data_IF_051266567352
#
_entry.id   IF_051266567352
#
_cell.length_a   1.000
_cell.length_b   1.000
_cell.length_c   1.000
_cell.angle_alpha   90.00
_cell.angle_beta   90.00
_cell.angle_gamma   90.00
#
_symmetry.space_group_name_H-M   'P 1'
#
loop_
_entity.id
_entity.type
_entity.pdbx_description
1 polymer ?
#
# COMPACT_ATOMS: atom_id res chain seq x y z
N UNK A 1 -28.54 6.17 -51.88
CA UNK A 1 -27.77 6.05 -50.21
C UNK A 1 -28.26 7.06 -49.89
N UNK A 2 -28.44 6.42 -48.58
CA UNK A 2 -29.22 6.54 -47.52
C UNK A 2 -28.13 6.73 -46.59
N UNK A 3 -28.16 8.40 -46.38
CA UNK A 3 -27.00 8.83 -45.05
C UNK A 3 -28.01 8.18 -43.44
N UNK A 4 -27.08 7.55 -42.75
CA UNK A 4 -27.41 6.83 -41.52
C UNK A 4 -27.21 8.24 -40.89
N UNK A 5 -28.45 9.24 -40.01
CA UNK A 5 -28.55 10.39 -39.17
C UNK A 5 -27.74 9.39 -37.98
N UNK A 6 -26.12 10.23 -37.67
CA UNK A 6 -24.97 9.98 -36.67
C UNK A 6 -26.01 10.48 -35.77
N UNK A 7 -26.42 9.60 -34.35
CA UNK A 7 -26.86 10.16 -33.08
C UNK A 7 -25.88 11.08 -32.30
N UNK A 8 -25.70 12.18 -32.52
CA UNK A 8 -25.18 13.70 -31.79
C UNK A 8 -25.00 13.07 -30.41
N UNK A 9 -26.51 12.53 -29.74
CA UNK A 9 -26.81 12.48 -28.36
C UNK A 9 -25.52 11.81 -27.36
N UNK A 10 -25.05 10.78 -27.47
CA UNK A 10 -23.82 10.70 -27.08
C UNK A 10 -22.73 11.17 -26.33
N UNK A 11 -22.36 11.90 -27.45
CA UNK A 11 -21.18 12.69 -27.37
C UNK A 11 -21.75 14.04 -26.57
N UNK A 12 -22.44 14.23 -26.94
CA UNK A 12 -22.92 15.28 -26.08
C UNK A 12 -23.38 15.33 -24.39
N UNK A 13 -23.93 13.66 -24.69
CA UNK A 13 -23.70 13.63 -22.85
C UNK A 13 -22.65 12.99 -22.17
N UNK A 14 -22.07 12.82 -22.89
CA UNK A 14 -20.23 12.36 -23.13
C UNK A 14 -19.15 13.41 -22.27
N UNK A 15 -19.57 14.95 -22.89
CA UNK A 15 -19.18 15.99 -23.27
C UNK A 15 -19.46 16.99 -21.80
N UNK A 16 -21.06 16.46 -21.95
CA UNK A 16 -21.82 17.20 -20.64
C UNK A 16 -21.30 16.73 -19.35
N UNK A 17 -20.73 15.07 -19.39
CA UNK A 17 -20.47 14.74 -18.13
C UNK A 17 -19.42 14.73 -17.77
N UNK A 18 -17.99 15.19 -18.21
CA UNK A 18 -16.78 15.33 -18.54
C UNK A 18 -17.14 16.96 -17.69
N UNK A 19 -17.88 18.08 -18.15
CA UNK A 19 -17.73 19.13 -17.80
C UNK A 19 -17.85 19.57 -16.34
N UNK A 20 -19.05 18.68 -16.09
CA UNK A 20 -19.69 18.61 -14.97
C UNK A 20 -18.71 17.85 -13.77
N UNK A 21 -18.27 16.75 -13.73
CA UNK A 21 -16.99 16.08 -13.16
C UNK A 21 -16.19 17.18 -12.80
N UNK A 22 -15.38 17.72 -13.76
CA UNK A 22 -14.50 18.77 -13.91
C UNK A 22 -14.67 19.99 -12.84
N UNK A 23 -15.70 20.70 -12.81
CA UNK A 23 -16.59 21.47 -12.12
C UNK A 23 -16.63 21.12 -10.90
N UNK A 24 -17.49 19.84 -10.29
CA UNK A 24 -17.25 19.26 -9.46
C UNK A 24 -16.09 19.06 -8.41
N UNK A 25 -14.93 18.22 -9.44
CA UNK A 25 -14.03 18.03 -8.92
C UNK A 25 -12.94 19.29 -8.44
N UNK A 26 -13.21 20.78 -8.79
CA UNK A 26 -12.52 21.91 -8.66
C UNK A 26 -12.66 22.16 -6.93
N UNK A 27 -14.33 22.14 -6.80
CA UNK A 27 -14.76 22.62 -5.20
C UNK A 27 -14.44 21.64 -4.66
N UNK A 28 -14.34 20.51 -4.81
CA UNK A 28 -13.94 19.31 -3.73
C UNK A 28 -12.76 19.22 -3.51
N UNK A 29 -11.12 19.37 -4.68
CA UNK A 29 -10.05 19.43 -4.42
C UNK A 29 -9.54 20.75 -3.01
N UNK A 30 -10.44 21.44 -3.26
CA UNK A 30 -9.61 22.73 -1.40
C UNK A 30 -10.06 21.75 0.00
N UNK A 31 -12.15 21.25 -0.47
CA UNK A 31 -12.43 20.40 0.92
C UNK A 31 -11.62 19.37 0.61
N UNK A 32 -11.27 18.58 0.15
CA UNK A 32 -10.01 17.32 0.42
C UNK A 32 -8.82 17.82 1.00
N UNK A 33 -8.29 18.44 0.58
CA UNK A 33 -6.63 19.16 1.36
C UNK A 33 -7.28 19.54 2.33
N UNK A 34 -8.65 20.20 2.97
CA UNK A 34 -8.52 20.61 4.32
C UNK A 34 -8.64 19.43 5.06
N UNK A 35 -9.60 18.21 4.72
CA UNK A 35 -9.94 17.34 5.67
C UNK A 35 -8.75 16.35 5.64
N UNK A 36 -7.60 15.99 4.28
CA UNK A 36 -6.67 15.11 4.45
C UNK A 36 -5.40 15.87 5.50
N UNK A 37 -5.28 17.15 5.68
CA UNK A 37 -5.01 18.20 7.01
C UNK A 37 -5.53 17.69 8.45
N UNK A 38 -7.19 17.55 8.38
CA UNK A 38 -7.37 17.30 9.80
C UNK A 38 -7.28 15.94 10.10
N UNK A 39 -7.40 15.10 9.08
CA UNK A 39 -6.84 13.53 9.58
C UNK A 39 -5.49 12.92 9.67
N UNK A 40 -4.30 14.04 8.83
CA UNK A 40 -2.91 13.66 9.21
C UNK A 40 -2.58 14.55 10.75
N UNK A 41 -3.74 15.26 10.89
CA UNK A 41 -3.52 16.07 12.57
C UNK A 41 -4.10 15.08 13.83
N UNK A 42 -4.96 14.02 13.22
CA UNK A 42 -5.70 13.41 14.06
C UNK A 42 -4.70 12.08 14.53
N UNK A 43 -4.27 11.70 12.95
CA UNK A 43 -2.79 10.49 13.34
C UNK A 43 -1.70 10.81 13.85
N UNK A 44 -1.46 11.59 14.11
CA UNK A 44 -0.41 12.96 14.59
C UNK A 44 -0.27 12.31 16.26
N UNK A 45 -1.92 13.08 17.00
CA UNK A 45 -2.24 13.43 18.38
C UNK A 45 -3.31 12.18 18.90
N UNK A 46 -4.13 11.68 18.26
CA UNK A 46 -5.08 11.07 18.92
C UNK A 46 -6.38 12.00 18.97
N UNK A 47 -7.46 11.14 18.72
CA UNK A 47 -8.86 11.47 19.19
C UNK A 47 -8.94 12.82 20.77
N UNK A 48 -7.57 13.15 21.23
CA UNK A 48 -7.24 13.75 22.52
C UNK A 48 -6.32 15.21 22.45
N UNK A 49 -7.46 16.70 22.28
CA UNK A 49 -6.24 17.43 22.23
C UNK A 49 -5.25 17.74 23.87
N UNK A 50 -4.47 16.35 24.09
CA UNK A 50 -3.84 16.89 25.57
C UNK A 50 -2.32 16.50 24.82
N UNK A 51 -1.80 17.51 24.96
CA UNK A 51 0.04 17.85 24.86
C UNK A 51 0.92 16.20 24.89
N UNK A 52 1.14 15.80 24.28
CA UNK A 52 1.19 14.82 24.53
C UNK A 52 2.90 14.61 25.09
N UNK A 53 2.88 14.14 26.29
CA UNK A 53 3.85 13.64 27.12
C UNK A 53 4.16 12.42 26.56
N UNK A 54 5.51 12.03 25.89
CA UNK A 54 5.41 10.86 25.69
C UNK A 54 5.65 9.86 26.96
N UNK A 55 4.90 8.40 26.75
CA UNK A 55 4.97 7.69 27.95
C UNK A 55 6.72 7.61 28.00
N UNK A 56 7.29 7.99 29.79
CA UNK A 56 8.65 7.34 30.05
C UNK A 56 9.26 6.36 29.23
N UNK A 57 8.58 5.47 28.82
CA UNK A 57 9.24 3.89 28.74
C UNK A 57 9.35 4.07 27.44
N UNK A 58 9.20 4.26 26.53
CA UNK A 58 9.48 4.84 24.73
C UNK A 58 10.78 5.98 24.56
N UNK A 59 10.91 6.53 25.63
CA UNK A 59 12.36 7.24 25.68
C UNK A 59 13.60 6.79 25.67
N UNK A 60 13.37 5.68 26.61
CA UNK A 60 14.53 4.49 26.80
C UNK A 60 15.39 3.91 25.90
N UNK A 61 14.50 3.61 24.34
CA UNK A 61 15.09 2.48 23.66
C UNK A 61 15.01 3.40 21.89
N UNK A 62 15.79 3.31 20.89
CA UNK A 62 15.45 3.56 20.12
C UNK A 62 14.09 3.19 19.36
N UNK A 63 13.47 4.19 18.40
CA UNK A 63 12.38 4.68 17.81
C UNK A 63 12.38 3.10 16.71
N UNK A 64 11.00 2.82 16.80
CA UNK A 64 11.28 1.44 15.34
C UNK A 64 10.48 2.35 14.02
N UNK A 65 10.71 2.26 12.89
CA UNK A 65 9.85 2.30 11.60
C UNK A 65 9.78 0.92 11.01
N UNK A 66 9.05 0.33 10.95
CA UNK A 66 8.62 -0.68 10.49
C UNK A 66 8.08 -0.86 8.76
N UNK A 67 8.80 -1.02 8.00
CA UNK A 67 8.20 -1.35 6.42
C UNK A 67 7.28 -1.72 6.20
N UNK A 68 6.07 -2.45 5.85
CA UNK A 68 6.06 -3.26 5.13
C UNK A 68 5.23 -3.23 3.88
N UNK A 69 5.83 -3.98 3.29
CA UNK A 69 5.88 -3.92 1.71
C UNK A 69 5.70 -5.42 0.79
N UNK A 70 5.06 -5.03 -0.32
CA UNK A 70 4.71 -6.06 -0.59
C UNK A 70 3.45 -5.67 -2.10
N UNK A 71 3.25 -6.66 -2.84
CA UNK A 71 2.34 -6.15 -4.32
C UNK A 71 1.24 -6.05 -3.57
N UNK A 72 0.38 -5.26 -4.35
CA UNK A 72 -1.05 -4.95 -4.01
C UNK A 72 -1.63 -6.57 -4.27
N UNK A 73 -2.82 -6.69 -3.18
CA UNK A 73 -3.67 -8.26 -2.70
C UNK A 73 -2.31 -9.15 -2.45
N UNK A 74 -1.13 -9.11 -1.65
CA UNK A 74 0.09 -9.68 -1.26
C UNK A 74 -0.41 -10.45 0.39
N UNK A 75 -1.40 -9.92 0.73
CA UNK A 75 -1.94 -9.94 1.82
C UNK A 75 -1.48 -9.97 3.27
N UNK A 76 -0.53 -8.08 2.66
CA UNK A 76 0.24 -7.29 3.86
C UNK A 76 -0.77 -7.27 5.59
N UNK A 77 -1.91 -7.02 4.87
CA UNK A 77 -2.95 -6.78 6.44
C UNK A 77 -2.71 -7.96 7.23
N UNK A 78 -3.13 -9.29 6.89
CA UNK A 78 -2.74 -10.38 7.35
C UNK A 78 -1.16 -10.44 8.05
N UNK A 79 -0.70 -10.13 7.32
CA UNK A 79 0.85 -10.50 8.11
C UNK A 79 1.15 -9.60 9.07
N UNK A 80 0.33 -8.06 8.78
CA UNK A 80 0.60 -6.73 9.51
C UNK A 80 -0.30 -7.52 11.40
N UNK A 81 -1.45 -8.20 10.80
CA UNK A 81 -2.18 -8.34 12.18
C UNK A 81 -1.37 -9.34 13.15
N UNK A 82 -0.64 -10.12 12.75
CA UNK A 82 0.18 -10.96 13.74
C UNK A 82 1.86 -10.86 13.94
N UNK A 83 2.12 -9.91 13.55
CA UNK A 83 2.73 -8.50 13.71
C UNK A 83 3.03 -7.75 15.09
N UNK A 84 1.46 -7.37 15.24
CA UNK A 84 0.99 -6.45 15.90
C UNK A 84 0.57 -6.81 17.08
N UNK A 85 0.82 -8.77 17.57
CA UNK A 85 0.24 -9.41 18.28
C UNK A 85 1.80 -9.79 19.07
N UNK A 86 2.47 -9.45 18.47
CA UNK A 86 4.30 -9.68 19.32
C UNK A 86 4.62 -9.02 20.04
N UNK A 87 5.26 -9.18 20.96
CA UNK A 87 5.55 -8.45 22.55
C UNK A 87 5.99 -7.44 22.66
N UNK A 88 6.57 -6.62 21.41
CA UNK A 88 6.97 -5.42 21.04
C UNK A 88 5.93 -4.46 20.43
N UNK A 89 4.92 -4.99 19.74
CA UNK A 89 4.17 -4.18 19.29
C UNK A 89 2.90 -4.25 19.72
N UNK A 90 2.57 -5.12 20.60
CA UNK A 90 1.74 -5.44 21.75
C UNK A 90 1.22 -4.07 22.19
N UNK A 91 2.61 -3.39 22.95
CA UNK A 91 2.50 -2.53 23.72
C UNK A 91 2.75 -0.91 23.09
N UNK A 92 3.48 -1.23 21.78
CA UNK A 92 4.01 -0.10 20.82
C UNK A 92 3.01 0.72 19.63
N UNK A 93 2.33 -0.47 19.69
CA UNK A 93 1.27 -0.28 18.52
C UNK A 93 0.28 0.82 19.08
N UNK A 94 -0.60 1.15 19.74
CA UNK A 94 -1.50 2.53 20.51
C UNK A 94 -0.54 3.34 20.04
N UNK A 95 0.57 3.45 20.25
CA UNK A 95 1.00 4.97 19.94
C UNK A 95 2.02 5.03 18.95
N UNK A 96 2.23 4.07 18.12
CA UNK A 96 2.64 3.96 17.00
C UNK A 96 1.97 4.82 16.09
N UNK A 97 2.65 5.47 14.68
CA UNK A 97 1.89 6.08 13.81
C UNK A 97 1.92 5.64 12.46
N UNK A 98 0.56 4.92 12.26
CA UNK A 98 0.54 3.97 10.78
C UNK A 98 0.22 5.25 9.26
N UNK A 99 1.25 4.67 8.53
CA UNK A 99 0.93 5.54 7.67
C UNK A 99 0.30 4.14 6.37
N UNK A 100 -0.35 4.98 5.89
CA UNK A 100 -1.18 3.60 4.70
C UNK A 100 -1.70 5.15 4.21
N UNK A 101 -1.23 5.21 2.45
CA UNK A 101 -1.70 5.94 1.73
C UNK A 101 -3.36 5.68 0.97
N UNK A 102 -3.28 4.32 1.06
CA UNK A 102 -4.88 3.93 0.91
C UNK A 102 -5.84 4.38 2.15
N UNK A 103 -5.42 4.84 3.37
CA UNK A 103 -6.72 5.55 4.16
C UNK A 103 -6.90 6.31 4.07
N UNK A 104 -6.28 7.07 3.61
CA UNK A 104 -6.55 8.53 3.20
C UNK A 104 -7.00 8.69 2.01
N UNK A 105 -7.06 7.66 0.98
CA UNK A 105 -7.96 8.04 -0.34
C UNK A 105 -9.33 7.70 0.15
N UNK A 106 -9.69 6.91 1.54
CA UNK A 106 -11.18 6.40 1.54
C UNK A 106 -11.37 7.83 2.79
N UNK A 107 -11.05 8.41 3.29
CA UNK A 107 -11.42 9.86 4.00
C UNK A 107 -11.51 10.62 2.61
N UNK A 108 -11.02 10.71 2.03
CA UNK A 108 -11.24 12.08 0.78
C UNK A 108 -12.78 11.99 0.78
N UNK A 109 -12.99 13.26 0.67
CA UNK A 109 -14.68 13.69 0.26
C UNK A 109 -14.79 13.65 -1.35
N UNK A 110 -13.55 13.32 -2.49
CA UNK A 110 -14.36 13.01 -3.29
C UNK A 110 -14.30 12.07 -3.68
N UNK A 111 -13.40 10.85 -3.13
CA UNK A 111 -13.51 9.65 -3.08
C UNK A 111 -14.55 9.13 -2.37
N UNK A 112 -15.60 9.73 -1.52
CA UNK A 112 -16.49 9.46 -0.81
C UNK A 112 -17.92 9.62 -1.97
N UNK A 113 -18.36 10.94 -2.08
CA UNK A 113 -19.01 11.51 -2.98
C UNK A 113 -19.33 10.80 -4.37
N UNK A 114 -18.06 9.90 -5.16
CA UNK A 114 -18.19 9.65 -6.31
C UNK A 114 -18.47 7.96 -6.41
N UNK A 115 -18.05 7.23 -4.63
CA UNK A 115 -18.31 6.03 -4.48
C UNK A 115 -19.48 6.07 -4.07
N UNK A 116 -20.23 7.03 -3.39
CA UNK A 116 -21.63 6.79 -3.19
C UNK A 116 -22.89 7.00 -3.88
N UNK A 117 -22.65 7.34 -5.13
CA UNK A 117 -23.36 7.72 -6.45
C UNK A 117 -23.57 6.34 -7.64
N UNK A 118 -22.75 5.36 -7.05
CA UNK A 118 -23.24 4.03 -8.00
C UNK A 118 -22.61 4.11 -8.99
N UNK A 119 -22.18 4.83 -10.08
CA UNK A 119 -21.26 5.08 -11.21
C UNK A 119 -20.00 4.10 -11.47
N UNK A 120 -19.95 2.59 -11.15
CA UNK A 120 -18.70 1.40 -11.43
C UNK A 120 -18.18 2.01 -12.00
N UNK A 121 -18.23 2.39 -13.80
CA UNK A 121 -17.39 2.37 -14.89
C UNK A 121 -16.26 3.44 -14.34
N UNK A 122 -16.86 4.75 -13.38
CA UNK A 122 -15.59 5.42 -13.04
C UNK A 122 -14.52 5.26 -12.11
N UNK A 123 -15.11 4.22 -11.50
CA UNK A 123 -13.93 3.77 -10.27
C UNK A 123 -12.71 3.82 -10.30
N UNK A 124 -11.95 3.04 -11.21
CA UNK A 124 -10.97 3.33 -12.07
C UNK A 124 -10.30 4.85 -11.81
N UNK A 125 -10.80 5.68 -12.48
CA UNK A 125 -10.23 7.59 -12.61
C UNK A 125 -10.63 8.11 -11.54
N UNK A 126 -11.26 7.54 -10.63
CA UNK A 126 -11.75 8.28 -9.56
C UNK A 126 -10.87 8.41 -8.29
N UNK A 127 -10.08 6.39 -8.45
CA UNK A 127 -8.57 6.27 -7.58
C UNK A 127 -7.86 6.77 -7.99
N UNK A 128 -7.21 7.31 -9.49
CA UNK A 128 -6.37 8.17 -9.93
C UNK A 128 -6.27 9.63 -9.51
N UNK A 129 -7.26 10.12 -9.13
CA UNK A 129 -7.21 11.33 -9.25
C UNK A 129 -7.07 12.12 -7.62
N UNK A 130 -7.53 11.25 -6.96
CA UNK A 130 -7.30 11.25 -5.68
C UNK A 130 -5.75 10.82 -4.78
N UNK A 131 -5.14 9.90 -5.74
CA UNK A 131 -3.84 9.40 -5.52
C UNK A 131 -2.70 10.43 -5.11
N UNK A 132 -2.41 11.36 -6.08
CA UNK A 132 -1.67 12.50 -5.72
C UNK A 132 -1.48 12.85 -3.87
N UNK A 133 -2.64 13.39 -3.87
CA UNK A 133 -2.98 13.86 -2.52
C UNK A 133 -2.68 13.45 -1.17
N UNK A 134 -3.52 11.79 -1.38
CA UNK A 134 -3.24 11.14 -0.57
C UNK A 134 -1.45 10.67 -0.09
N UNK A 135 -1.11 10.33 -1.32
CA UNK A 135 0.43 9.92 -1.49
C UNK A 135 1.24 11.08 -0.83
N UNK A 136 1.41 12.10 -1.32
CA UNK A 136 1.63 13.86 -0.39
C UNK A 136 1.45 13.59 1.33
N UNK A 137 0.07 13.21 1.48
CA UNK A 137 -0.26 13.54 3.01
C UNK A 137 0.42 12.41 3.88
N UNK A 138 0.18 10.74 2.88
CA UNK A 138 1.19 9.80 3.91
C UNK A 138 2.39 10.64 4.08
N UNK A 139 3.31 10.84 3.15
CA UNK A 139 4.53 11.17 2.95
C UNK A 139 5.45 12.51 4.25
N UNK A 140 3.94 13.07 4.27
CA UNK A 140 3.50 14.59 5.26
C UNK A 140 3.87 14.09 6.35
N UNK A 141 2.92 13.02 6.77
CA UNK A 141 2.63 12.50 7.66
C UNK A 141 4.01 11.51 8.34
N UNK A 142 4.37 11.03 7.30
CA UNK A 142 5.63 9.98 7.68
C UNK A 142 6.69 11.04 7.86
N UNK A 143 7.29 11.71 7.52
CA UNK A 143 8.41 12.56 7.51
C UNK A 143 8.00 13.72 8.96
N UNK A 144 7.01 13.79 9.42
CA UNK A 144 6.62 14.20 10.72
C UNK A 144 6.89 13.51 11.61
N UNK A 145 6.42 12.50 11.42
CA UNK A 145 6.57 11.12 12.61
C UNK A 145 7.61 10.97 12.87
N UNK A 146 8.46 10.58 11.83
CA UNK A 146 10.35 10.68 11.62
C UNK A 146 10.93 11.40 12.19
N UNK A 147 10.90 13.11 12.26
CA UNK A 147 11.37 13.49 12.75
C UNK A 147 11.24 14.08 14.59
N UNK A 148 9.84 13.59 15.17
CA UNK A 148 9.56 13.86 16.11
C UNK A 148 10.13 11.96 16.95
N UNK A 149 10.40 11.34 16.17
CA UNK A 149 10.62 10.27 16.71
C UNK A 149 10.15 9.36 17.37
N UNK A 150 8.71 8.42 16.73
CA UNK A 150 8.07 7.71 17.11
C UNK A 150 8.17 6.76 16.59
N UNK A 151 7.50 5.79 17.01
CA UNK A 151 6.96 4.41 16.09
C UNK A 151 6.56 4.41 14.70
N UNK A 152 6.98 3.95 14.07
CA UNK A 152 6.04 4.16 12.79
C UNK A 152 5.72 3.29 11.81
N UNK A 153 4.95 2.61 11.56
CA UNK A 153 4.13 1.55 10.96
C UNK A 153 4.35 2.19 9.23
N UNK A 154 4.85 2.01 8.13
CA UNK A 154 4.59 2.37 7.08
C UNK A 154 4.06 1.13 6.25
N UNK A 155 2.69 1.24 5.59
CA UNK A 155 1.86 0.60 4.55
C UNK A 155 2.01 0.80 3.60
N UNK A 156 2.96 0.60 2.42
CA UNK A 156 3.06 0.55 1.19
C UNK A 156 3.18 -0.99 0.30
N UNK A 157 3.28 -0.76 -0.97
CA UNK A 157 4.00 -1.43 -1.74
C UNK A 157 5.25 -1.78 -1.91
N UNK A 158 6.25 -1.06 -1.26
CA UNK A 158 7.62 -0.36 -1.87
C UNK A 158 8.25 -0.86 -2.95
N UNK A 159 7.45 -0.66 -4.10
CA UNK A 159 7.47 -0.66 -5.55
C UNK A 159 8.34 -0.20 -6.30
N UNK A 160 8.97 1.29 -5.35
CA UNK A 160 9.52 1.95 -5.98
C UNK A 160 10.56 2.48 -5.40
N UNK A 161 11.83 2.06 -5.91
CA UNK A 161 13.28 2.16 -5.09
C UNK A 161 13.87 3.33 -4.33
N UNK A 162 13.94 4.24 -5.87
CA UNK A 162 14.73 5.88 -4.66
C UNK A 162 13.51 6.07 -3.60
N UNK A 163 12.58 6.49 -3.67
CA UNK A 163 11.84 6.51 -2.35
C UNK A 163 11.78 5.98 -1.54
N UNK A 164 12.04 4.35 -1.66
CA UNK A 164 12.51 3.30 -0.31
C UNK A 164 13.73 3.72 0.03
N UNK A 165 15.24 4.24 -0.72
CA UNK A 165 16.39 4.41 -0.43
C UNK A 165 16.38 5.36 0.14
N UNK A 166 15.70 6.80 -0.33
CA UNK A 166 15.80 7.61 0.22
C UNK A 166 15.18 7.89 1.91
N UNK A 167 13.69 7.48 1.39
CA UNK A 167 13.38 6.77 3.19
C UNK A 167 14.24 6.29 4.04
N UNK A 168 14.57 5.17 3.99
CA UNK A 168 15.67 4.88 4.87
C UNK A 168 16.89 5.61 4.99
N UNK A 169 17.35 6.16 4.66
CA UNK A 169 18.08 6.88 4.24
C UNK A 169 17.99 8.46 5.82
N UNK A 170 16.68 8.55 5.32
CA UNK A 170 16.34 9.99 6.06
C UNK A 170 16.30 9.04 7.64
N UNK A 171 15.27 8.38 7.28
CA UNK A 171 14.74 8.10 8.83
C UNK A 171 16.70 7.46 9.40
N UNK A 172 17.75 6.90 8.90
CA UNK A 172 18.53 7.00 9.59
C UNK A 172 19.46 8.15 10.59
N UNK A 173 18.86 9.19 9.88
CA UNK A 173 19.71 10.77 9.90
C UNK A 173 18.90 11.40 10.49
N UNK A 174 17.68 11.39 10.41
CA UNK A 174 16.52 11.98 10.94
C UNK A 174 16.63 12.66 13.11
N UNK A 175 17.58 12.04 13.43
CA UNK A 175 18.11 11.97 14.83
C UNK A 175 19.14 12.90 14.88
N UNK A 176 19.79 13.71 13.82
CA UNK A 176 20.75 14.27 14.01
C UNK A 176 20.26 15.58 12.64
N UNK A 177 19.21 15.54 12.10
CA UNK A 177 19.02 16.96 11.00
C UNK A 177 17.67 16.47 10.87
N UNK A 178 17.01 17.79 10.95
CA UNK A 178 15.27 17.34 10.65
C UNK A 178 14.85 17.59 8.72
N UNK A 179 14.05 17.05 7.99
CA UNK A 179 13.58 16.90 7.32
C UNK A 179 12.23 17.40 6.82
N UNK A 180 12.07 17.41 5.64
CA UNK A 180 10.51 17.80 4.91
C UNK A 180 10.55 17.39 4.07
N UNK A 181 8.90 17.00 3.00
CA UNK A 181 9.02 17.15 1.75
C UNK A 181 9.48 17.79 0.75
N UNK A 182 10.31 16.48 -0.19
CA UNK A 182 11.02 17.21 -1.10
C UNK A 182 9.89 17.38 -2.36
N UNK A 183 10.53 17.70 -3.53
CA UNK A 183 9.93 17.70 -4.74
C UNK A 183 8.94 16.44 -5.12
N UNK A 184 9.43 15.49 -4.61
CA UNK A 184 8.91 14.09 -4.98
C UNK A 184 9.71 13.99 -6.54
N UNK A 185 9.14 12.98 -7.49
CA UNK A 185 9.16 12.64 -8.68
C UNK A 185 8.55 13.75 -9.41
N UNK A 186 9.24 14.37 -10.02
CA UNK A 186 8.71 15.32 -11.29
C UNK A 186 9.64 15.28 -12.66
N UNK A 187 8.53 15.46 -13.89
CA UNK A 187 9.21 15.80 -15.00
C UNK A 187 9.30 16.93 -16.01
N UNK A 188 9.83 17.80 -15.93
CA UNK A 188 10.02 18.95 -16.33
C UNK A 188 11.24 19.17 -17.70
N UNK A 189 10.38 19.30 -19.08
CA UNK A 189 11.20 19.43 -20.12
C UNK A 189 12.02 18.08 -20.90
N UNK A 190 11.36 17.11 -19.87
CA UNK A 190 12.18 16.35 -20.62
C UNK A 190 13.29 15.45 -18.96
N UNK A 191 13.66 16.64 -18.45
CA UNK A 191 14.86 16.34 -17.05
C UNK A 191 13.89 15.50 -15.75
N UNK A 192 14.37 14.39 -15.47
CA UNK A 192 13.70 13.67 -14.09
C UNK A 192 14.33 14.30 -13.07
N UNK A 193 13.32 15.18 -12.25
CA UNK A 193 13.82 15.35 -11.18
C UNK A 193 13.32 14.14 -9.81
N UNK A 194 14.35 13.71 -8.87
CA UNK A 194 13.62 12.36 -7.98
C UNK A 194 13.83 12.66 -6.82
N UNK A 195 13.51 13.69 -6.03
CA UNK A 195 13.75 13.76 -4.35
C UNK A 195 12.76 14.14 -3.33
N UNK A 196 12.77 12.83 -2.96
CA UNK A 196 11.39 12.91 -1.88
C UNK A 196 11.62 13.29 -0.37
N UNK A 197 13.02 13.46 0.27
CA UNK A 197 13.55 14.10 1.67
C UNK A 197 14.42 15.13 0.96
N UNK A 198 13.91 16.61 1.99
CA UNK A 198 15.02 17.50 1.58
C UNK A 198 15.18 17.95 3.41
N UNK A 199 16.62 18.38 3.66
CA UNK A 199 16.91 18.97 4.43
C UNK A 199 16.25 19.97 5.11
N UNK A 200 15.04 20.09 5.90
CA UNK A 200 14.76 21.87 6.50
C UNK A 200 16.33 22.16 7.07
N UNK A 201 16.16 23.55 6.35
CA UNK A 201 17.03 24.85 7.19
C UNK A 201 16.91 24.83 8.23
N UNK A 202 17.52 24.44 8.62
CA UNK A 202 17.87 25.02 10.48
C UNK A 202 17.40 26.14 10.57
N UNK A 203 16.65 26.68 10.19
CA UNK A 203 16.08 27.89 10.96
C UNK A 203 16.86 28.08 12.37
N UNK A 204 17.68 29.27 12.28
CA UNK A 204 18.74 29.46 13.48
C UNK A 204 17.69 29.24 14.48
N UNK A 205 16.93 28.29 15.39
CA UNK A 205 16.88 28.23 16.93
C UNK A 205 18.28 28.37 17.59
N UNK A 206 18.58 29.86 18.00
CA UNK A 206 19.02 30.38 18.97
C UNK A 206 19.50 29.58 20.10
N UNK A 207 20.06 29.13 20.70
CA UNK A 207 20.70 28.80 21.50
C UNK A 207 20.20 29.28 22.91
N UNK A 208 18.86 29.52 23.06
CA UNK A 208 17.65 30.61 23.75
C UNK A 208 16.28 30.61 23.81
N UNK A 209 15.89 28.95 24.47
CA UNK A 209 15.11 29.00 25.55
C UNK A 209 14.54 27.79 26.09
N UNK A 210 15.01 27.80 27.23
CA UNK A 210 14.74 26.88 28.28
C UNK A 210 15.36 25.43 28.11
N UNK A 211 15.95 25.37 29.44
CA UNK A 211 16.08 24.27 30.48
C UNK A 211 15.78 22.46 29.82
N UNK A 212 16.31 22.15 28.86
CA UNK A 212 15.67 21.21 28.50
C UNK A 212 17.15 20.57 28.18
N UNK A 213 17.59 19.38 28.73
CA UNK A 213 19.18 18.98 28.51
C UNK A 213 18.79 18.33 26.85
N UNK A 214 20.10 18.43 26.05
CA UNK A 214 19.88 17.99 24.70
C UNK A 214 19.46 16.40 24.30
N UNK A 215 17.82 16.31 24.24
CA UNK A 215 17.51 15.07 23.64
C UNK A 215 18.25 14.57 22.74
N UNK A 216 19.03 13.46 22.89
CA UNK A 216 19.98 13.02 22.25
C UNK A 216 19.28 11.89 21.56
N UNK A 217 18.13 12.33 20.81
CA UNK A 217 17.52 11.31 19.96
C UNK A 217 18.20 10.02 19.65
N UNK A 218 17.80 9.07 19.73
CA UNK A 218 17.84 7.34 19.10
C UNK A 218 17.80 7.58 17.92
N UNK A 219 19.03 6.74 17.29
CA UNK A 219 18.65 6.60 15.82
C UNK A 219 17.74 5.76 15.65
N UNK A 220 16.92 5.75 14.32
CA UNK A 220 15.85 4.30 13.97
C UNK A 220 16.21 3.07 14.09
N UNK A 221 15.91 2.09 14.33
CA UNK A 221 16.16 0.60 14.29
C UNK A 221 14.90 0.52 13.24
N UNK A 222 15.25 -0.27 12.07
CA UNK A 222 14.18 -0.26 10.56
C UNK A 222 14.38 -1.64 10.66
N UNK A 223 12.75 -2.00 10.40
CA UNK A 223 12.64 -3.58 10.54
C UNK A 223 11.66 -3.57 8.77
N UNK A 224 11.84 -4.34 7.79
CA UNK A 224 11.39 -4.88 6.51
C UNK A 224 10.38 -6.15 6.45
N UNK A 225 9.36 -5.76 6.53
CA UNK A 225 8.74 -6.78 6.00
C UNK A 225 7.97 -6.93 4.98
N UNK A 226 8.93 -8.24 3.80
CA UNK A 226 8.03 -7.87 2.80
C UNK A 226 6.77 -9.63 2.42
N UNK A 227 6.24 -8.92 2.37
CA UNK A 227 5.00 -10.37 2.10
C UNK A 227 4.58 -10.10 0.23
N UNK A 228 4.73 -11.50 -0.31
CA UNK A 228 4.40 -11.87 -1.42
C UNK A 228 3.87 -12.89 -1.52
N UNK A 229 3.32 -13.06 -2.94
CA UNK A 229 2.43 -14.45 -3.24
C UNK A 229 2.02 -14.24 -4.48
N UNK A 230 1.92 -15.43 -5.32
CA UNK A 230 1.47 -15.78 -6.77
C UNK A 230 0.59 -14.40 -7.12
N UNK A 231 1.14 -14.01 -8.33
CA UNK A 231 0.90 -13.24 -9.27
C UNK A 231 -1.09 -13.20 -9.85
N UNK A 232 -1.26 -14.59 -9.95
CA UNK A 232 -2.74 -15.10 -10.28
C UNK A 232 -3.56 -14.58 -8.94
N UNK A 233 -2.84 -14.90 -7.97
CA UNK A 233 -3.68 -15.48 -6.25
C UNK A 233 -3.88 -13.55 -6.32
N UNK A 234 -2.54 -12.79 -6.38
CA UNK A 234 -2.67 -11.54 -5.63
C UNK A 234 -3.95 -11.34 -6.75
N UNK A 235 -3.93 -11.22 -8.37
CA UNK A 235 -5.11 -10.51 -9.04
C UNK A 235 -6.36 -11.32 -8.49
N UNK A 236 -6.65 -12.63 -8.54
CA UNK A 236 -8.33 -13.00 -7.43
C UNK A 236 -8.63 -12.00 -6.44
N UNK A 237 -7.54 -11.33 -5.62
CA UNK A 237 -7.41 -11.16 -4.16
C UNK A 237 -8.18 -9.59 -4.30
N UNK A 238 -7.54 -9.10 -5.63
CA UNK A 238 -7.79 -7.61 -6.29
C UNK A 238 -9.35 -7.55 -6.93
N UNK A 239 -9.80 -8.51 -7.77
CA UNK A 239 -10.76 -8.49 -8.37
C UNK A 239 -11.95 -8.94 -7.02
N UNK A 240 -11.76 -9.83 -6.15
CA UNK A 240 -12.49 -9.98 -4.85
C UNK A 240 -12.78 -8.89 -4.07
N UNK A 241 -11.47 -7.80 -3.53
CA UNK A 241 -11.69 -6.93 -3.05
C UNK A 241 -12.12 -5.62 -3.73
N UNK A 242 -12.53 -5.20 -5.21
CA UNK A 242 -13.34 -4.87 -6.08
C UNK A 242 -14.89 -4.69 -5.46
N UNK A 243 -15.15 -5.97 -5.80
CA UNK A 243 -16.51 -6.75 -5.73
C UNK A 243 -17.08 -6.57 -4.19
N UNK A 244 -16.43 -6.76 -3.23
CA UNK A 244 -16.45 -6.60 -1.69
C UNK A 244 -16.83 -4.74 -1.20
N UNK A 245 -15.68 -4.42 -1.62
CA UNK A 245 -15.17 -3.06 -1.29
C UNK A 245 -15.11 -1.81 -2.26
N UNK A 246 -15.82 -2.10 -3.65
CA UNK A 246 -15.48 -1.09 -4.43
C UNK A 246 -14.12 -0.42 -4.70
N UNK A 247 -13.21 -1.36 -4.86
CA UNK A 247 -11.86 -1.04 -4.37
C UNK A 247 -10.90 -1.39 -5.67
N UNK A 248 -11.12 -1.61 -7.20
CA UNK A 248 -10.33 -1.49 -8.00
C UNK A 248 -9.37 -0.67 -8.17
N UNK A 249 -8.07 -2.08 -8.86
CA UNK A 249 -6.59 -1.79 -9.16
C UNK A 249 -6.91 -2.61 -10.45
N UNK A 250 -5.76 -1.71 -11.25
CA UNK A 250 -5.87 -2.11 -13.00
C UNK A 250 -4.85 -3.07 -12.63
N UNK A 251 -4.73 -4.21 -13.13
CA UNK A 251 -4.51 -5.72 -12.87
C UNK A 251 -2.58 -5.33 -13.49
N UNK A 252 -2.37 -4.62 -14.62
CA UNK A 252 -1.30 -4.21 -14.76
C UNK A 252 -0.50 -3.71 -13.82
N UNK A 253 -0.69 -2.84 -13.26
CA UNK A 253 -0.14 -1.80 -11.95
C UNK A 253 -0.10 -2.72 -10.86
N UNK A 254 -1.05 -3.73 -10.44
CA UNK A 254 -0.70 -4.71 -9.79
C UNK A 254 0.29 -5.71 -9.84
N UNK A 255 0.49 -5.75 -10.83
CA UNK A 255 1.79 -7.17 -11.66
C UNK A 255 2.80 -6.41 -11.77
N UNK A 256 2.66 -5.26 -11.77
CA UNK A 256 4.17 -4.12 -11.80
C UNK A 256 4.37 -4.09 -10.79
N UNK A 257 3.91 -4.08 -9.33
CA UNK A 257 3.92 -3.36 -7.67
C UNK A 257 4.52 -4.95 -7.46
N UNK A 258 4.10 -6.27 -7.92
CA UNK A 258 4.54 -7.14 -7.16
C UNK A 258 5.95 -7.48 -8.33
N UNK A 259 6.08 -7.49 -9.22
CA UNK A 259 7.01 -7.39 -9.61
C UNK A 259 8.49 -6.73 -8.99
N UNK A 260 8.02 -5.52 -9.33
CA UNK A 260 9.04 -4.03 -9.00
C UNK A 260 9.94 -4.29 -7.12
N UNK A 261 8.64 -4.84 -6.28
CA UNK A 261 8.96 -4.97 -4.94
C UNK A 261 9.88 -6.51 -5.09
N UNK A 262 9.53 -7.61 -5.34
CA UNK A 262 10.25 -8.64 -5.41
C UNK A 262 11.55 -8.65 -5.81
N UNK A 263 12.24 -7.82 -7.12
CA UNK A 263 13.23 -7.11 -7.63
C UNK A 263 14.11 -6.51 -6.66
N UNK A 264 13.55 -5.42 -5.59
CA UNK A 264 14.28 -4.70 -4.66
C UNK A 264 14.35 -5.06 -3.28
N UNK A 265 13.60 -6.08 -3.27
CA UNK A 265 13.60 -6.88 -1.70
C UNK A 265 15.24 -6.89 -1.51
N UNK A 266 15.79 -7.70 -2.19
CA UNK A 266 17.16 -7.98 -1.76
C UNK A 266 18.44 -6.96 -1.29
N UNK A 267 18.03 -5.66 -2.34
CA UNK A 267 18.23 -4.76 -1.65
C UNK A 267 18.08 -3.82 -0.63
N UNK A 268 16.78 -3.76 -0.41
CA UNK A 268 16.20 -3.46 0.74
C UNK A 268 16.58 -4.10 1.88
N UNK A 269 17.06 -5.51 2.34
CA UNK A 269 17.36 -6.37 2.74
C UNK A 269 19.00 -5.73 3.51
N UNK A 270 19.74 -5.04 2.70
CA UNK A 270 21.11 -4.34 3.33
C UNK A 270 21.45 -3.69 3.68
N UNK A 271 20.09 -2.47 3.55
CA UNK A 271 20.27 -1.14 3.70
C UNK A 271 19.12 -1.18 5.55
N UNK A 272 18.47 -1.95 5.98
CA UNK A 272 17.52 -2.27 7.10
C UNK A 272 18.35 -3.03 8.45
N UNK A 273 18.23 -2.85 9.41
CA UNK A 273 18.05 -3.95 10.58
C UNK A 273 17.73 -5.31 10.65
N UNK A 274 16.85 -5.38 10.48
CA UNK A 274 15.68 -6.91 10.18
C UNK A 274 15.47 -6.59 9.09
N UNK A 275 15.16 -7.99 8.46
CA UNK A 275 14.37 -8.01 7.55
C UNK A 275 13.50 -9.43 7.54
N UNK A 276 12.46 -9.70 7.25
CA UNK A 276 11.08 -11.05 7.14
C UNK A 276 10.53 -11.22 5.77
N UNK A 277 10.83 -11.90 5.47
CA UNK A 277 10.33 -11.96 4.07
C UNK A 277 8.69 -13.59 4.15
N UNK A 278 7.80 -13.21 4.05
CA UNK A 278 6.51 -14.53 4.30
C UNK A 278 5.77 -14.00 2.86
N UNK A 279 5.44 -15.64 2.74
CA UNK A 279 4.78 -15.87 1.38
C UNK A 279 3.12 -16.41 1.98
N UNK A 280 2.42 -15.78 1.18
CA UNK A 280 0.91 -16.18 1.46
C UNK A 280 0.67 -16.67 0.12
N UNK A 281 1.09 -17.91 0.03
CA UNK A 281 0.11 -18.75 -1.56
C UNK A 281 -0.80 -19.60 -0.72
N UNK A 282 -0.71 -20.33 0.75
CA UNK A 282 -1.31 -21.11 1.32
C UNK A 282 -3.42 -19.99 1.45
N UNK A 283 -4.13 -20.82 0.55
CA UNK A 283 -5.99 -20.04 0.30
C UNK A 283 -6.24 -20.50 1.47
N UNK A 284 -6.49 -19.27 2.69
CA UNK A 284 -6.99 -19.68 3.42
C UNK A 284 -6.23 -20.05 5.06
N UNK A 285 -4.52 -20.43 4.49
CA UNK A 285 -4.04 -20.49 5.32
C UNK A 285 -3.30 -19.79 5.84
N UNK A 286 -2.45 -19.95 7.51
CA UNK A 286 -1.55 -18.87 7.83
C UNK A 286 -0.17 -18.08 6.72
N UNK A 287 0.02 -17.30 7.24
CA UNK A 287 1.57 -16.46 6.21
C UNK A 287 2.56 -17.43 6.62
N UNK A 288 3.19 -18.06 5.38
CA UNK A 288 4.53 -18.91 6.18
C UNK A 288 5.94 -17.97 5.82
N UNK A 289 6.18 -17.89 6.92
CA UNK A 289 7.80 -17.11 6.83
C UNK A 289 8.82 -17.81 5.84
N UNK A 290 9.44 -17.39 5.27
CA UNK A 290 10.48 -17.89 3.81
C UNK A 290 11.43 -17.21 3.64
N UNK A 291 12.12 -16.22 4.31
CA UNK A 291 12.84 -15.33 5.01
C UNK A 291 13.51 -14.95 5.85
N UNK A 292 14.54 -14.90 6.59
CA UNK A 292 14.75 -13.56 7.87
C UNK A 292 16.02 -13.37 7.99
N UNK A 293 16.00 -11.73 8.02
CA UNK A 293 17.41 -11.48 8.33
C UNK A 293 17.47 -10.59 9.55
N UNK A 294 18.62 -10.96 10.71
CA UNK A 294 18.90 -9.81 11.94
C UNK A 294 19.72 -9.43 12.23
N UNK A 295 20.26 -8.50 11.67
CA UNK A 295 21.59 -7.43 12.05
C UNK A 295 22.27 -7.53 10.65
N UNK A 296 23.94 -7.48 10.76
CA UNK A 296 24.36 -7.73 9.88
C UNK A 296 24.60 -8.70 8.92
N UNK A 297 23.54 -9.99 9.34
CA UNK A 297 23.72 -11.21 8.72
C UNK A 297 23.21 -11.35 7.33
N UNK A 298 23.54 -11.93 6.64
CA UNK A 298 22.66 -11.90 5.30
C UNK A 298 21.32 -12.56 5.41
N UNK A 299 20.60 -12.31 4.39
CA UNK A 299 18.69 -13.04 4.40
C UNK A 299 19.01 -14.79 4.27
N UNK A 300 18.74 -15.12 5.22
CA UNK A 300 18.43 -16.40 5.26
C UNK A 300 16.78 -17.06 4.91
N UNK A 301 17.09 -18.09 4.04
CA UNK A 301 15.86 -18.26 2.92
C UNK A 301 16.15 -19.80 2.96
N UNK A 302 15.18 -20.27 3.10
CA UNK A 302 14.61 -21.63 2.55
C UNK A 302 14.59 -21.51 0.90
N UNK A 303 15.80 -22.70 0.39
CA UNK A 303 15.90 -22.62 -0.79
C UNK A 303 15.10 -22.70 -1.77
N UNK A 304 13.64 -23.86 -1.19
CA UNK A 304 12.78 -24.25 -1.75
C UNK A 304 11.94 -22.67 -1.91
N UNK A 305 11.24 -22.36 -1.09
CA UNK A 305 10.40 -21.22 -0.61
C UNK A 305 10.99 -19.71 -1.40
N UNK A 306 12.04 -19.42 -1.27
CA UNK A 306 12.63 -18.68 -2.11
C UNK A 306 12.60 -18.59 -3.69
N UNK A 307 12.13 -19.89 -4.24
CA UNK A 307 11.47 -19.56 -5.25
C UNK A 307 10.41 -18.65 -5.94
N UNK A 308 9.62 -18.58 -5.06
CA UNK A 308 8.29 -17.83 -4.89
C UNK A 308 8.89 -16.11 -5.39
N UNK A 309 9.85 -15.98 -4.46
CA UNK A 309 9.97 -14.04 -4.76
C UNK A 309 10.36 -14.02 -6.11
N UNK A 310 11.42 -14.96 -6.58
CA UNK A 310 12.00 -15.40 -7.84
C UNK A 310 11.49 -15.03 -9.04
N UNK A 311 10.18 -15.89 -9.19
CA UNK A 311 8.92 -16.25 -9.72
C UNK A 311 8.25 -15.42 -10.46
N UNK A 312 7.87 -14.09 -8.68
CA UNK A 312 7.44 -12.85 -8.68
C UNK A 312 8.28 -11.64 -9.48
N UNK A 313 9.19 -11.93 -8.75
CA UNK A 313 10.35 -10.27 -9.95
C UNK A 313 10.58 -11.03 -11.58
N UNK A 314 10.38 -12.28 -11.83
CA UNK A 314 10.28 -12.63 -13.17
C UNK A 314 9.07 -12.04 -13.85
N UNK A 315 8.01 -12.08 -13.46
CA UNK A 315 6.49 -12.14 -13.77
C UNK A 315 6.46 -11.21 -15.39
N UNK A 316 5.53 -11.49 -16.05
CA UNK A 316 4.84 -10.69 -17.41
C UNK A 316 4.08 -9.66 -16.58
N UNK A 317 4.31 -8.39 -16.65
CA UNK A 317 3.24 -7.53 -15.81
C UNK A 317 2.45 -7.10 -17.09
N UNK A 318 2.79 -7.26 -18.48
CA UNK A 318 1.74 -7.22 -19.61
C UNK A 318 1.25 -8.75 -20.33
N UNK A 319 1.29 -9.55 -19.36
CA UNK A 319 0.45 -10.82 -19.74
C UNK A 319 -1.16 -10.39 -19.57
N UNK A 320 -1.55 -10.77 -21.01
CA UNK A 320 -3.06 -10.87 -21.47
C UNK A 320 -4.23 -12.44 -20.88
N UNK A 321 -3.55 -13.20 -20.87
CA UNK A 321 -4.15 -14.33 -20.07
C UNK A 321 -2.77 -15.10 -18.81
N UNK A 322 -3.41 -15.78 -18.06
CA UNK A 322 -2.78 -16.48 -16.95
C UNK A 322 -1.64 -17.25 -17.47
N UNK A 323 -1.51 -17.88 -18.97
CA UNK A 323 -0.77 -18.83 -19.09
C UNK A 323 0.67 -17.85 -19.77
N UNK A 324 0.43 -16.50 -19.87
CA UNK A 324 1.85 -15.17 -20.28
C UNK A 324 2.52 -14.84 -18.83
N UNK A 325 1.45 -15.39 -17.82
CA UNK A 325 1.85 -14.55 -16.76
C UNK A 325 3.06 -15.03 -16.06
N UNK A 326 3.43 -16.42 -16.09
CA UNK A 326 4.88 -17.03 -15.87
C UNK A 326 5.87 -17.37 -17.17
N UNK A 327 6.79 -17.53 -17.16
CA UNK A 327 8.16 -18.42 -17.93
C UNK A 327 8.08 -19.70 -18.00
N UNK A 328 7.61 -20.36 -19.12
CA UNK A 328 7.70 -22.42 -19.02
C UNK A 328 8.79 -22.32 -18.36
N UNK A 329 9.12 -23.60 -16.95
CA UNK A 329 7.49 -24.31 -16.65
C UNK A 329 6.75 -23.10 -15.83
N UNK A 330 5.93 -23.17 -16.14
CA UNK A 330 4.59 -22.29 -15.26
C UNK A 330 4.46 -22.97 -14.22
N UNK A 331 4.47 -22.40 -12.70
CA UNK A 331 4.25 -22.10 -11.71
C UNK A 331 2.50 -23.12 -11.22
N UNK A 332 2.01 -22.01 -11.92
CA UNK A 332 -0.02 -22.63 -12.24
C UNK A 332 -0.16 -23.89 -12.69
N UNK A 333 0.73 -24.44 -13.71
CA UNK A 333 0.87 -25.72 -14.43
C UNK A 333 1.65 -26.96 -13.41
N UNK A 334 1.98 -26.46 -12.29
CA UNK A 334 2.40 -27.52 -11.77
C UNK A 334 1.21 -28.28 -10.50
N UNK A 335 1.75 -29.19 -10.10
CA UNK A 335 0.69 -29.74 -9.11
C UNK A 335 0.89 -28.96 -7.68
N UNK A 336 -0.58 -29.02 -6.78
CA UNK A 336 -0.41 -28.17 -5.84
C UNK A 336 -0.31 -26.75 -6.16
N UNK A 337 -0.78 -26.79 -7.65
CA UNK A 337 -1.18 -25.02 -7.49
C UNK A 337 -2.46 -24.92 -7.57
N UNK A 338 -3.11 -23.08 -6.97
CA UNK A 338 -4.51 -23.44 -7.05
C UNK A 338 -5.00 -23.16 -8.50
N UNK A 339 -4.39 -22.89 -9.69
CA UNK A 339 -4.89 -23.44 -10.98
C UNK A 339 -5.30 -24.67 -11.23
N UNK A 340 -4.77 -25.35 -11.27
CA UNK A 340 -4.65 -27.26 -11.52
C UNK A 340 -5.80 -27.51 -10.03
N UNK A 341 -5.47 -27.17 -9.38
CA UNK A 341 -6.32 -28.13 -8.15
C UNK A 341 -7.77 -27.54 -7.84
N UNK A 342 -7.61 -26.10 -8.16
CA UNK A 342 -9.25 -25.49 -7.89
C UNK A 342 -9.94 -25.33 -9.53
N UNK A 343 -9.05 -24.54 -10.04
CA UNK A 343 -9.75 -24.00 -11.34
C UNK A 343 -10.06 -25.07 -12.43
N UNK A 344 -9.12 -25.88 -12.50
CA UNK A 344 -8.96 -26.67 -14.17
C UNK A 344 -9.78 -28.49 -13.49
N UNK A 345 -10.29 -28.39 -12.35
CA UNK A 345 -10.68 -29.65 -11.50
C UNK A 345 -11.68 -29.85 -12.47
N UNK A 346 -12.30 -31.13 -12.53
CA UNK A 346 -13.52 -32.03 -13.31
C UNK A 346 -14.55 -31.04 -12.30
N UNK A 347 -14.62 -31.40 -11.02
CA UNK A 347 -16.30 -31.24 -10.36
C UNK A 347 -16.35 -29.92 -10.65
N UNK A 348 -15.55 -28.80 -11.27
CA UNK A 348 -15.72 -27.81 -10.54
C UNK A 348 -17.11 -27.16 -11.26
N UNK A 349 -17.41 -27.77 -12.79
CA UNK A 349 -18.55 -26.74 -12.75
C UNK A 349 -19.81 -27.25 -12.28
N UNK A 350 -19.84 -28.46 -11.40
CA UNK A 350 -21.05 -29.38 -10.84
C UNK A 350 -21.29 -28.45 -9.47
N UNK A 351 -20.50 -28.07 -9.06
CA UNK A 351 -19.91 -27.17 -7.58
C UNK A 351 -20.61 -25.96 -7.96
N UNK A 352 -19.99 -25.37 -9.09
CA UNK A 352 -20.67 -24.01 -9.60
C UNK A 352 -22.23 -24.04 -9.78
N UNK A 353 -22.82 -24.99 -9.76
CA UNK A 353 -23.98 -25.01 -9.99
C UNK A 353 -25.07 -25.50 -8.88
N UNK A 354 -24.36 -26.60 -7.80
CA UNK A 354 -24.51 -26.78 -6.74
C UNK A 354 -24.72 -25.09 -6.10
N UNK A 355 -23.45 -24.39 -6.27
CA UNK A 355 -23.45 -23.00 -5.48
C UNK A 355 -24.70 -21.96 -5.87
N UNK A 356 -25.06 -22.24 -7.15
CA UNK A 356 -25.55 -21.07 -7.91
C UNK A 356 -27.15 -21.46 -7.36
N UNK A 357 -27.20 -22.65 -7.22
CA UNK A 357 -28.63 -23.63 -6.91
C UNK A 357 -29.01 -22.61 -5.63
N UNK A 358 -28.03 -22.63 -4.72
CA UNK A 358 -27.91 -22.43 -2.81
C UNK A 358 -28.52 -20.81 -2.44
N UNK A 359 -27.26 -20.31 -3.49
CA UNK A 359 -27.49 -18.91 -3.77
C UNK A 359 -29.12 -18.39 -4.14
N UNK A 360 -29.40 -18.92 -5.16
CA UNK A 360 -30.74 -18.34 -5.67
C UNK A 360 -32.32 -18.87 -4.61
N UNK A 361 -31.87 -20.13 -3.94
CA UNK A 361 -32.66 -20.36 -2.71
C UNK A 361 -32.91 -19.54 -1.86
N UNK A 362 -31.91 -19.02 -1.25
CA UNK A 362 -31.54 -18.05 -0.04
C UNK A 362 -32.32 -16.46 -0.78
N UNK A 363 -31.98 -16.17 -1.94
CA UNK A 363 -32.24 -14.84 -2.58
C UNK A 363 -33.69 -15.26 -2.52
N UNK A 364 -34.20 -15.82 -2.79
CA UNK A 364 -35.90 -16.50 -3.12
C UNK A 364 -36.75 -16.54 -1.58
N UNK A 365 -35.91 -16.77 -0.41
CA UNK A 365 -36.21 -16.61 0.98
C UNK A 365 -36.33 -15.34 1.33
N UNK A 366 -35.13 -14.52 0.92
CA UNK A 366 -35.02 -13.52 1.26
C UNK A 366 -36.00 -11.94 0.50
N UNK A 367 -36.30 -12.77 -0.30
CA UNK A 367 -37.55 -11.66 -1.50
C UNK A 367 -38.95 -12.03 -0.56
N UNK A 368 -39.31 -13.20 -0.21
CA UNK A 368 -40.49 -13.47 0.51
C UNK A 368 -40.73 -12.67 1.79
N UNK A 369 -39.81 -11.99 2.50
CA UNK A 369 -39.69 -11.30 3.98
C UNK A 369 -40.29 -9.73 3.37
#
# INVERSE_FOLDING_TARGET
MNFKETSWKPIWYCVYRKQRFERVTKNLKLTSVFSTLVEEMKAINGDSYTDVMVPMAHSERSPVLLLMGGGMGAGKSTVLKDILKESFWSGAATNAVVVEADAFKESDVIYRALNSRGHHDDMLQTSELVHQSSTDAASSLLVTALNEGRDVIMDGTLSWEPFVEQTIAMARNVHKHRYRMGVGYKVENGTVTENYWELAEEEHQSEEISNREPRTRKPYKIELVGVVCDGYLAVVRGIRRAVMTGRAVRVNSQLKSHKRFANAFPRYCKLVDNARLYCTNAVGGPPKLIGWKSGDHNLLVDPEDIKCLKTIGSLNAEADSIYELHKEPSPIMEPGSVWNDIVLTPSRPTDQKKLKESIQKIEKSILKM
#
